data_IF_678665378724
#
_entry.id   IF_678665378724
#
_cell.length_a   1.000
_cell.length_b   1.000
_cell.length_c   1.000
_cell.angle_alpha   90.00
_cell.angle_beta   90.00
_cell.angle_gamma   90.00
#
_symmetry.space_group_name_H-M   'P 1'
#
loop_
_entity.id
_entity.type
_entity.pdbx_description
1 polymer ?
#
# COMPACT_ATOMS: atom_id res chain seq x y z
N UNK A 1 -2.64 2.61 -21.54
CA UNK A 1 -3.18 3.11 -20.62
C UNK A 1 -2.52 3.83 -19.43
N UNK A 2 -2.85 5.13 -19.48
CA UNK A 2 -2.16 5.84 -18.28
C UNK A 2 -2.81 4.90 -16.88
N UNK A 3 -1.43 5.26 -15.61
CA UNK A 3 -1.99 4.84 -14.44
C UNK A 3 -1.91 5.88 -13.29
N UNK A 4 -2.35 6.45 -12.36
CA UNK A 4 -2.89 7.16 -11.36
C UNK A 4 -1.31 6.64 -10.36
N UNK A 5 -1.05 7.31 -9.61
CA UNK A 5 0.09 6.87 -8.49
C UNK A 5 -0.70 7.41 -7.25
N UNK A 6 -0.76 6.94 -6.32
CA UNK A 6 -2.02 6.87 -5.18
C UNK A 6 -0.38 7.11 -3.60
N UNK A 7 1.01 7.25 -4.05
CA UNK A 7 1.96 7.51 -3.12
C UNK A 7 2.17 8.89 -3.31
N UNK A 8 2.51 9.15 -1.93
CA UNK A 8 2.61 10.83 -1.76
C UNK A 8 4.04 10.81 -0.62
N UNK A 9 4.70 9.88 -0.71
CA UNK A 9 5.93 10.45 -0.25
C UNK A 9 6.11 10.16 1.47
N UNK A 10 6.20 9.17 2.09
CA UNK A 10 6.35 9.62 4.14
C UNK A 10 6.11 10.67 4.42
N UNK A 11 4.82 11.22 4.23
CA UNK A 11 3.80 12.17 5.51
C UNK A 11 3.84 11.28 6.50
N UNK A 12 4.07 11.82 7.62
CA UNK A 12 3.73 10.61 9.31
C UNK A 12 4.87 10.44 9.14
N UNK A 13 6.10 10.72 8.83
CA UNK A 13 7.35 10.23 10.01
C UNK A 13 7.29 10.34 11.32
N UNK A 14 7.02 11.87 11.94
CA UNK A 14 7.02 11.95 13.25
C UNK A 14 6.59 11.93 14.45
N UNK A 15 6.33 9.88 14.30
CA UNK A 15 6.69 9.05 15.69
C UNK A 15 5.45 9.69 16.76
N UNK A 16 4.25 10.63 16.01
CA UNK A 16 2.81 10.35 17.02
C UNK A 16 2.76 8.96 16.29
N UNK A 17 1.65 8.54 17.45
CA UNK A 17 1.11 7.10 17.27
C UNK A 17 -0.04 7.09 16.47
N UNK A 18 0.40 6.60 15.23
CA UNK A 18 -1.31 6.40 14.44
C UNK A 18 -1.78 5.05 14.43
N UNK A 19 -2.42 4.94 15.73
CA UNK A 19 -2.84 3.55 16.38
C UNK A 19 -3.55 3.21 15.25
N UNK A 20 -3.03 1.82 14.63
CA UNK A 20 -3.88 0.81 14.40
C UNK A 20 -4.51 0.82 13.11
N UNK A 21 -4.64 2.08 12.35
CA UNK A 21 -5.02 2.67 11.47
C UNK A 21 -6.83 3.23 11.51
N UNK A 22 -6.52 4.44 11.83
CA UNK A 22 -7.67 4.95 12.43
C UNK A 22 -7.81 5.96 10.78
N UNK A 23 -8.25 5.94 9.72
CA UNK A 23 -8.83 6.79 8.31
C UNK A 23 -7.54 7.51 8.20
N UNK A 24 -6.84 7.45 8.55
CA UNK A 24 -5.29 8.41 7.98
C UNK A 24 -5.99 10.26 8.62
N UNK A 25 -6.53 10.31 10.09
CA UNK A 25 -7.21 11.44 10.49
C UNK A 25 -8.13 12.53 9.65
N UNK A 26 -8.95 11.56 9.09
CA UNK A 26 -10.00 12.14 8.14
C UNK A 26 -11.64 11.41 8.57
N UNK A 27 -12.03 12.78 9.43
CA UNK A 27 -12.62 13.65 8.96
C UNK A 27 -12.07 15.35 9.37
N UNK A 28 -12.60 16.36 9.09
CA UNK A 28 -12.20 17.92 9.37
C UNK A 28 -12.30 17.46 10.81
N UNK A 29 -11.25 17.78 11.66
CA UNK A 29 -11.09 17.87 12.94
C UNK A 29 -10.60 19.29 13.48
N UNK A 30 -11.47 19.89 14.50
CA UNK A 30 -11.17 21.03 15.17
C UNK A 30 -10.36 20.91 15.80
N UNK A 31 -9.05 21.67 15.88
CA UNK A 31 -8.57 21.73 17.64
C UNK A 31 -9.19 22.36 18.74
N UNK A 32 -8.01 22.04 19.73
CA UNK A 32 -8.98 22.96 21.06
C UNK A 32 -9.37 24.50 20.90
N UNK A 33 -8.80 25.10 19.40
CA UNK A 33 -8.99 26.21 19.26
C UNK A 33 -10.23 26.50 18.39
N UNK A 34 -10.65 25.52 17.66
CA UNK A 34 -12.14 25.60 16.66
C UNK A 34 -11.50 25.32 15.22
N UNK A 35 -9.95 25.67 15.03
CA UNK A 35 -10.02 25.63 13.63
C UNK A 35 -9.71 24.37 12.86
N UNK A 36 -10.55 24.20 11.67
CA UNK A 36 -10.60 23.08 11.80
C UNK A 36 -8.95 22.38 10.41
N UNK A 37 -8.79 21.31 10.49
CA UNK A 37 -7.51 20.68 10.60
C UNK A 37 -7.95 19.98 9.11
N UNK A 38 -7.78 20.25 7.98
CA UNK A 38 -7.73 18.96 6.97
C UNK A 38 -7.02 18.38 6.96
N UNK A 39 -7.63 16.92 6.78
CA UNK A 39 -6.53 15.34 6.80
C UNK A 39 -5.36 15.50 6.03
N UNK A 40 -4.38 15.27 6.03
CA UNK A 40 -2.81 14.83 5.30
C UNK A 40 -3.60 14.87 4.06
N UNK A 41 -2.74 15.09 2.60
CA UNK A 41 -2.98 14.56 1.49
C UNK A 41 -2.49 13.09 0.99
N UNK A 42 -3.31 12.78 0.75
CA UNK A 42 -4.09 11.35 -0.03
C UNK A 42 -3.84 9.87 0.68
N UNK A 43 -4.41 10.38 1.91
CA UNK A 43 -5.14 9.51 3.02
C UNK A 43 -6.52 9.63 3.01
N UNK A 44 -7.34 8.85 3.48
CA UNK A 44 -8.69 8.98 3.66
C UNK A 44 -9.78 9.44 2.09
N UNK A 45 -10.10 10.31 2.48
CA UNK A 45 -11.66 10.63 1.59
C UNK A 45 -10.68 11.96 0.39
N UNK A 46 -9.66 11.94 0.30
CA UNK A 46 -8.98 12.79 -0.59
C UNK A 46 -8.64 11.42 -1.82
N UNK A 47 -8.00 10.29 -1.20
CA UNK A 47 -7.67 9.01 -1.90
C UNK A 47 -9.00 8.76 -2.52
N UNK A 48 -9.61 8.28 -1.75
CA UNK A 48 -11.01 8.12 -2.57
C UNK A 48 -11.73 8.76 -3.55
N UNK A 49 -11.34 10.16 -3.32
CA UNK A 49 -12.32 10.69 -4.22
C UNK A 49 -11.48 10.82 -5.41
N UNK A 50 -9.99 11.06 -5.34
CA UNK A 50 -9.19 11.06 -6.57
C UNK A 50 -9.19 9.64 -7.46
N UNK A 51 -9.51 8.26 -6.51
CA UNK A 51 -10.01 7.52 -7.26
C UNK A 51 -10.93 6.90 -8.04
N UNK A 52 -12.11 7.89 -7.67
CA UNK A 52 -13.06 7.82 -7.87
C UNK A 52 -13.48 8.85 -9.06
N UNK A 53 -13.03 10.25 -8.86
CA UNK A 53 -12.60 11.14 -9.92
C UNK A 53 -12.26 10.08 -11.33
N UNK A 54 -10.99 9.09 -10.70
CA UNK A 54 -10.13 8.36 -12.47
C UNK A 54 -10.84 7.79 -12.62
N UNK A 55 -11.20 6.76 -12.11
CA UNK A 55 -12.72 5.49 -12.61
C UNK A 55 -13.82 6.18 -13.75
N UNK A 56 -14.56 7.33 -12.89
CA UNK A 56 -15.79 7.37 -13.63
C UNK A 56 -15.90 8.60 -14.57
N UNK A 57 -15.15 9.85 -14.19
CA UNK A 57 -14.85 11.36 -15.00
C UNK A 57 -13.38 11.14 -15.97
N UNK A 58 -12.31 10.56 -15.49
CA UNK A 58 -11.35 10.30 -16.48
C UNK A 58 -11.08 9.32 -17.08
N UNK A 59 -12.04 7.85 -16.82
CA UNK A 59 -12.14 6.84 -17.45
C UNK A 59 -10.70 6.40 -17.35
N UNK A 60 -10.06 6.56 -16.49
CA UNK A 60 -8.55 5.44 -15.94
C UNK A 60 -8.83 4.67 -15.56
N UNK A 61 -8.56 3.19 -15.58
CA UNK A 61 -8.51 2.32 -15.21
C UNK A 61 -7.34 1.20 -14.64
N UNK A 62 -5.89 2.06 -14.41
CA UNK A 62 -5.12 1.28 -13.75
C UNK A 62 -4.78 2.14 -12.36
N UNK A 63 -4.62 1.41 -11.47
CA UNK A 63 -3.84 2.28 -9.90
C UNK A 63 -2.57 1.50 -9.47
N UNK A 64 -2.21 1.96 -8.94
CA UNK A 64 -0.46 1.84 -8.50
C UNK A 64 -1.03 2.65 -7.22
N UNK A 65 -1.20 1.60 -6.32
CA UNK A 65 -0.75 1.57 -4.86
C UNK A 65 0.56 0.48 -4.42
N UNK A 66 0.57 0.93 -2.97
CA UNK A 66 1.65 0.33 -2.60
C UNK A 66 1.11 0.25 -0.60
N UNK A 67 1.61 -1.02 -0.25
CA UNK A 67 1.04 -1.62 1.53
C UNK A 67 1.67 -0.59 2.32
N UNK A 68 2.76 0.55 2.16
CA UNK A 68 3.82 1.92 2.91
C UNK A 68 2.51 3.26 2.63
N UNK A 69 2.00 2.92 1.72
CA UNK A 69 1.23 4.22 1.82
C UNK A 69 -0.04 4.45 2.35
N UNK A 70 -0.17 3.58 3.69
CA UNK A 70 -1.11 3.51 4.40
C UNK A 70 -3.07 3.71 3.71
N UNK A 71 -2.89 3.59 2.44
CA UNK A 71 -4.35 4.72 2.08
C UNK A 71 -5.48 3.21 1.37
N UNK A 72 -5.21 2.01 1.11
CA UNK A 72 -5.79 0.78 0.71
C UNK A 72 -6.95 0.68 1.28
N UNK A 73 -7.83 1.04 2.60
CA UNK A 73 -9.18 1.24 2.82
C UNK A 73 -9.81 2.35 1.77
N UNK A 74 -9.01 3.29 1.65
CA UNK A 74 -9.44 4.16 0.82
C UNK A 74 -9.77 4.05 -0.75
N UNK A 75 -9.08 3.53 -1.26
CA UNK A 75 -8.67 3.45 -2.69
C UNK A 75 -9.57 2.01 -2.85
N UNK A 76 -10.01 1.44 -1.92
CA UNK A 76 -11.38 -0.08 -1.73
C UNK A 76 -12.78 1.19 -1.77
N UNK A 77 -12.91 1.84 -1.08
CA UNK A 77 -13.79 2.73 -0.76
C UNK A 77 -14.13 3.53 -2.67
N UNK A 78 -13.23 4.24 -2.54
CA UNK A 78 -13.21 4.87 -4.00
C UNK A 78 -13.30 3.78 -5.11
N UNK A 79 -13.11 2.39 -4.77
CA UNK A 79 -13.57 1.71 -5.95
C UNK A 79 -15.03 1.61 -6.25
N UNK A 80 -15.82 1.12 -5.06
CA UNK A 80 -16.82 0.55 -4.79
C UNK A 80 -17.49 1.73 -4.76
N UNK A 81 -17.33 2.69 -4.62
CA UNK A 81 -18.44 4.38 -5.23
C UNK A 81 -18.27 4.62 -6.35
N UNK A 82 -17.43 3.95 -7.34
CA UNK A 82 -17.34 3.94 -8.67
C UNK A 82 -18.08 3.49 -9.49
N UNK A 83 -18.15 1.85 -8.80
CA UNK A 83 -19.33 1.24 -9.53
C UNK A 83 -18.47 0.59 -10.70
N UNK A 84 -17.39 1.11 -11.05
CA UNK A 84 -16.69 -0.17 -12.23
C UNK A 84 -16.60 -1.08 -11.70
N UNK A 85 -16.52 -2.57 -12.39
CA UNK A 85 -16.51 -3.75 -12.66
C UNK A 85 -15.08 -4.38 -11.85
N UNK A 86 -14.60 -4.68 -10.83
CA UNK A 86 -13.25 -4.90 -10.27
C UNK A 86 -11.98 -5.30 -11.54
N UNK A 87 -13.25 -6.52 -12.32
CA UNK A 87 -12.76 -6.96 -13.18
C UNK A 87 -11.95 -5.80 -14.53
N UNK A 88 -12.05 -4.74 -14.64
CA UNK A 88 -11.96 -3.96 -15.57
C UNK A 88 -10.55 -2.68 -14.78
N UNK A 89 -10.70 -2.89 -13.79
CA UNK A 89 -9.46 -2.04 -13.26
C UNK A 89 -7.99 -3.54 -12.82
N UNK A 90 -7.21 -2.32 -13.64
CA UNK A 90 -5.68 -2.95 -13.18
C UNK A 90 -5.01 -2.47 -11.90
N UNK A 91 -5.44 -3.30 -10.59
CA UNK A 91 -4.53 -2.97 -9.65
C UNK A 91 -3.01 -3.12 -9.17
N UNK A 92 -1.77 -2.26 -9.30
CA UNK A 92 -0.67 -2.81 -8.88
C UNK A 92 -0.60 -1.87 -7.24
N UNK A 93 0.04 -3.04 -6.93
CA UNK A 93 0.69 -2.87 -5.35
C UNK A 93 1.47 -3.26 -5.22
N UNK A 94 2.48 -2.86 -3.94
CA UNK A 94 3.80 -3.35 -3.32
C UNK A 94 4.10 -3.44 -2.14
N UNK A 95 4.76 -4.83 -2.15
CA UNK A 95 5.64 -4.93 -0.51
C UNK A 95 6.33 -4.37 -0.18
N UNK A 96 6.72 -3.97 1.34
CA UNK A 96 7.52 -2.99 1.41
C UNK A 96 8.52 -3.51 2.52
N UNK A 97 10.14 -3.04 3.08
CA UNK A 97 11.10 -3.35 3.75
C UNK A 97 10.46 -3.13 5.36
N UNK A 98 9.63 -2.20 5.33
CA UNK A 98 9.31 -1.57 6.57
C UNK A 98 7.98 -2.72 7.30
N UNK A 99 7.81 -3.66 6.49
CA UNK A 99 7.12 -5.06 7.51
C UNK A 99 7.89 -6.13 7.32
N UNK A 100 9.07 -6.24 6.79
CA UNK A 100 10.16 -7.10 6.07
C UNK A 100 9.63 -7.53 5.13
N UNK A 101 10.79 -8.17 4.24
CA UNK A 101 10.42 -9.10 2.84
C UNK A 101 10.67 -10.57 2.61
N UNK A 102 10.65 -11.45 3.91
CA UNK A 102 10.99 -12.90 3.94
C UNK A 102 9.64 -13.54 3.65
N UNK A 103 9.35 -14.48 3.11
CA UNK A 103 8.73 -15.61 2.54
C UNK A 103 7.20 -14.95 3.15
N UNK A 104 7.36 -15.40 4.59
CA UNK A 104 6.12 -15.12 5.27
C UNK A 104 5.28 -13.76 5.48
N UNK A 105 6.16 -12.76 5.73
CA UNK A 105 6.33 -11.17 5.76
C UNK A 105 5.65 -11.40 4.55
N UNK A 106 6.34 -11.23 3.23
CA UNK A 106 5.35 -11.17 2.40
C UNK A 106 4.13 -11.51 1.98
N UNK A 107 3.65 -12.98 2.57
CA UNK A 107 2.34 -13.57 2.70
C UNK A 107 1.62 -12.62 3.50
N UNK A 108 1.98 -12.23 4.61
CA UNK A 108 1.29 -11.59 5.51
C UNK A 108 0.62 -10.42 4.80
N UNK A 109 1.77 -9.40 4.34
CA UNK A 109 1.67 -7.97 3.60
C UNK A 109 1.01 -8.45 2.74
N UNK A 110 0.60 -9.42 1.93
CA UNK A 110 -0.09 -9.25 0.63
C UNK A 110 -1.71 -9.48 0.92
N UNK A 111 -1.79 -10.40 2.23
CA UNK A 111 -3.07 -10.61 2.62
C UNK A 111 -3.54 -9.42 3.07
N UNK A 112 -2.96 -8.93 3.84
CA UNK A 112 -3.22 -7.64 4.39
C UNK A 112 -3.55 -6.86 3.32
N UNK A 113 -3.11 -6.61 2.33
CA UNK A 113 -3.49 -5.65 1.33
C UNK A 113 -4.59 -6.01 0.69
N UNK A 114 -4.83 -7.02 0.13
CA UNK A 114 -6.37 -8.21 -0.48
C UNK A 114 -7.28 -7.66 0.82
N UNK A 115 -7.29 -7.99 2.36
CA UNK A 115 -7.94 -7.59 2.95
C UNK A 115 -8.34 -6.06 2.89
N UNK A 116 -7.60 -5.49 3.29
CA UNK A 116 -8.27 -3.46 3.16
C UNK A 116 -8.32 -2.75 1.78
N UNK A 117 -7.78 -3.55 0.59
CA UNK A 117 -8.48 -3.17 -0.96
C UNK A 117 -9.70 -4.01 -0.90
N UNK A 118 -10.37 -4.91 -0.18
CA UNK A 118 -11.53 -5.90 -0.05
C UNK A 118 -11.97 -6.72 -1.79
N UNK A 119 -10.72 -7.08 -1.73
CA UNK A 119 -10.53 -7.94 -3.41
C UNK A 119 -9.95 -9.18 -2.99
N UNK A 120 -10.40 -9.83 -4.33
CA UNK A 120 -9.45 -11.47 -4.01
C UNK A 120 -8.28 -11.23 -5.03
N UNK A 121 -7.86 -10.24 -5.50
CA UNK A 121 -6.60 -9.98 -6.31
C UNK A 121 -5.97 -9.21 -6.91
N UNK A 122 -4.94 -8.79 -6.68
CA UNK A 122 -4.10 -7.73 -7.28
C UNK A 122 -3.30 -8.28 -8.81
N UNK A 123 -3.36 -7.26 -9.82
CA UNK A 123 -3.22 -7.57 -11.54
C UNK A 123 -1.33 -7.71 -11.07
N UNK A 124 -0.72 -6.99 -10.32
CA UNK A 124 0.39 -7.06 -10.25
C UNK A 124 1.08 -6.70 -8.45
N UNK A 125 2.24 -7.36 -7.78
CA UNK A 125 2.69 -7.18 -6.88
C UNK A 125 4.25 -6.70 -6.85
N UNK A 126 4.59 -5.93 -6.62
CA UNK A 126 6.41 -5.80 -7.10
C UNK A 126 6.79 -5.59 -5.62
N UNK A 127 7.91 -5.45 -5.06
CA UNK A 127 8.73 -5.54 -4.45
C UNK A 127 8.90 -3.68 -4.18
N UNK A 128 8.90 -2.95 -3.22
CA UNK A 128 8.93 -1.85 -3.16
C UNK A 128 10.22 -1.04 -3.66
N UNK A 129 11.13 -1.31 -2.66
CA UNK A 129 12.51 -1.33 -2.95
C UNK A 129 13.26 -2.56 -2.55
N UNK A 130 14.44 -2.91 -2.89
CA UNK A 130 15.46 -3.92 -2.29
C UNK A 130 16.31 -3.62 -1.20
N UNK A 131 15.81 -2.42 0.16
CA UNK A 131 16.36 -2.57 0.71
C UNK A 131 16.93 -3.57 1.73
N UNK A 132 18.21 -4.31 2.10
CA UNK A 132 18.86 -5.43 2.88
C UNK A 132 19.08 -4.56 4.11
N UNK A 133 18.86 -3.39 4.62
CA UNK A 133 20.52 -2.27 5.68
C UNK A 133 19.17 -1.74 6.55
N UNK A 134 18.94 -1.94 7.79
CA UNK A 134 18.68 -0.72 8.89
C UNK A 134 20.32 -0.98 9.06
N UNK A 135 21.03 0.80 9.08
CA UNK A 135 22.00 0.98 8.93
C UNK A 135 22.68 0.79 10.75
N UNK A 136 22.14 -0.19 11.28
CA UNK A 136 23.10 -0.28 12.53
C UNK A 136 23.21 -1.44 12.75
N UNK A 137 22.83 -2.46 12.06
CA UNK A 137 22.97 -4.01 12.45
C UNK A 137 23.66 -5.03 11.30
N UNK A 138 24.75 -5.30 11.07
CA UNK A 138 25.27 -6.57 10.19
C UNK A 138 24.77 -7.69 9.61
N UNK A 139 23.27 -8.13 10.20
CA UNK A 139 22.13 -8.80 9.61
C UNK A 139 21.86 -9.02 8.43
N UNK A 140 22.32 -9.82 7.77
CA UNK A 140 21.47 -10.59 6.51
C UNK A 140 20.48 -11.03 6.51
N UNK A 141 19.10 -10.45 6.32
CA UNK A 141 17.94 -11.54 6.17
C UNK A 141 18.14 -12.82 5.74
N UNK A 142 18.06 -14.01 6.84
CA UNK A 142 18.06 -14.90 5.66
C UNK A 142 16.71 -15.62 5.83
N UNK A 143 16.53 -16.17 4.40
CA UNK A 143 15.07 -16.35 3.96
C UNK A 143 14.75 -17.33 4.41
N UNK A 144 13.51 -17.49 5.32
CA UNK A 144 12.73 -18.54 5.41
C UNK A 144 11.95 -19.28 4.82
N UNK A 145 12.01 -19.34 3.15
CA UNK A 145 11.57 -20.40 2.68
C UNK A 145 12.41 -21.36 2.76
N UNK A 146 11.66 -22.62 2.94
CA UNK A 146 12.43 -24.27 2.94
C UNK A 146 13.30 -24.58 1.66
N UNK A 147 12.98 -23.43 0.57
CA UNK A 147 13.64 -24.07 -0.81
C UNK A 147 15.07 -23.09 -1.04
N UNK A 148 15.07 -21.95 0.05
CA UNK A 148 15.85 -21.48 -0.16
C UNK A 148 17.25 -21.52 0.19
N UNK A 149 18.30 -21.98 -0.63
CA UNK A 149 19.51 -22.22 -0.45
C UNK A 149 20.92 -21.31 -0.29
N UNK A 150 20.98 -20.97 0.88
CA UNK A 150 22.16 -19.69 1.09
C UNK A 150 23.46 -20.16 0.95
N UNK A 151 23.31 -20.90 0.27
CA UNK A 151 24.87 -21.91 0.16
C UNK A 151 25.65 -22.05 -1.41
N UNK A 152 24.02 -21.46 -2.46
CA UNK A 152 23.96 -21.15 -3.75
C UNK A 152 22.92 -20.44 -4.33
N UNK A 153 24.04 -19.05 -4.53
CA UNK A 153 23.63 -18.21 -4.96
C UNK A 153 22.15 -18.49 -6.37
N UNK A 154 22.05 -19.65 -7.28
CA UNK A 154 21.64 -19.99 -8.27
C UNK A 154 20.23 -20.00 -7.49
N UNK A 155 19.50 -20.34 -6.62
CA UNK A 155 18.42 -20.82 -6.01
C UNK A 155 17.16 -19.44 -6.27
N UNK A 156 17.34 -18.73 -6.71
CA UNK A 156 16.84 -17.80 -7.26
C UNK A 156 15.98 -18.50 -8.26
N UNK A 157 14.64 -19.07 -8.32
CA UNK A 157 13.32 -19.01 -9.17
C UNK A 157 14.00 -19.68 -10.59
N UNK A 158 14.20 -20.66 -10.90
CA UNK A 158 13.88 -21.17 -12.39
C UNK A 158 13.51 -23.03 -12.50
N UNK A 159 12.85 -23.16 -10.90
CA UNK A 159 12.29 -24.41 -11.25
C UNK A 159 10.58 -24.43 -10.84
#
# INVERSE_FOLDING_TARGET
MPAIGLGLGFYGKNNEPYGTYPECGIEPHTDSSGHVIPPPPGCGLNTQKAVYIWLNKVGGRRLDCCNSYYNQKSVARGIQESGVNRSEIFILSKVGPEFGLGFNDTINQTMGILQELQTSWIDLLLVHWPVMKHPRESYIPKSSDPTCNMSNPLTYDEK
#
